data_IF_456207339230
#
_entry.id   IF_456207339230
#
_cell.length_a   1.000
_cell.length_b   1.000
_cell.length_c   1.000
_cell.angle_alpha   90.00
_cell.angle_beta   90.00
_cell.angle_gamma   90.00
#
_symmetry.space_group_name_H-M   'P 1'
#
loop_
_entity.id
_entity.type
_entity.pdbx_description
1 polymer ?
#
# COMPACT_ATOMS: atom_id res chain seq x y z
N UNK A 1 7.45 10.02 -18.03
CA UNK A 1 6.00 9.85 -18.03
C UNK A 1 5.43 8.80 -17.58
N UNK A 2 4.35 8.93 -16.76
CA UNK A 2 3.74 8.11 -15.81
C UNK A 2 2.00 7.77 -15.60
N UNK A 3 1.25 6.96 -16.10
CA UNK A 3 -0.12 6.38 -16.12
C UNK A 3 -0.41 5.73 -15.53
N UNK A 4 -1.60 5.41 -14.94
CA UNK A 4 -2.16 4.30 -14.59
C UNK A 4 -3.65 4.63 -14.62
N UNK A 5 -4.61 4.08 -15.96
CA UNK A 5 -6.35 3.87 -16.17
C UNK A 5 -6.71 2.54 -15.81
N UNK A 6 -7.84 2.78 -15.47
CA UNK A 6 -8.96 1.35 -14.82
C UNK A 6 -10.14 1.45 -16.50
N UNK A 7 -10.29 0.62 -16.57
CA UNK A 7 -11.83 0.15 -17.22
C UNK A 7 -12.60 -0.48 -16.52
N UNK A 8 -13.97 -0.46 -16.50
CA UNK A 8 -14.70 -1.29 -15.21
C UNK A 8 -15.90 -1.43 -16.01
N UNK A 9 -16.51 -2.86 -16.42
CA UNK A 9 -18.00 -2.43 -16.79
C UNK A 9 -18.64 -3.77 -15.52
N UNK A 10 -19.79 -4.00 -16.09
CA UNK A 10 -20.15 -4.95 -14.74
C UNK A 10 -19.67 -6.46 -14.62
N UNK A 11 -18.93 -7.01 -15.47
CA UNK A 11 -18.02 -8.27 -15.57
C UNK A 11 -16.44 -7.94 -15.66
N UNK A 12 -16.31 -7.15 -16.51
CA UNK A 12 -14.56 -6.68 -16.53
C UNK A 12 -13.86 -5.16 -15.60
N UNK A 13 -12.94 -5.58 -15.04
CA UNK A 13 -11.66 -4.64 -14.39
C UNK A 13 -10.55 -5.02 -14.73
N UNK A 14 -10.59 -4.06 -15.65
CA UNK A 14 -9.10 -4.48 -16.20
C UNK A 14 -8.27 -2.78 -16.18
N UNK A 15 -6.86 -2.94 -15.75
CA UNK A 15 -6.21 -2.05 -15.90
C UNK A 15 -4.74 -2.39 -17.11
N UNK A 16 -4.94 -0.61 -17.47
CA UNK A 16 -3.39 -0.38 -18.42
C UNK A 16 -2.39 0.60 -17.41
N UNK A 17 -1.13 0.56 -17.75
CA UNK A 17 -0.31 1.65 -17.11
C UNK A 17 0.75 1.57 -18.59
N UNK A 18 1.19 2.86 -18.31
CA UNK A 18 2.72 3.00 -19.16
C UNK A 18 3.62 3.62 -18.30
N UNK A 19 4.82 3.29 -18.48
CA UNK A 19 6.03 3.92 -17.52
C UNK A 19 6.83 4.16 -18.76
N UNK A 20 7.40 5.47 -18.75
CA UNK A 20 8.39 6.14 -19.84
C UNK A 20 9.55 6.48 -18.87
N UNK A 21 10.53 6.10 -19.13
CA UNK A 21 11.96 6.60 -18.49
C UNK A 21 13.03 6.65 -20.01
N UNK A 22 12.98 7.99 -19.83
CA UNK A 22 14.35 8.15 -20.76
C UNK A 22 13.65 7.78 -22.13
N UNK A 23 14.14 6.61 -22.96
CA UNK A 23 14.13 6.35 -24.69
C UNK A 23 12.80 4.57 -24.60
N UNK A 24 12.87 4.66 -23.27
CA UNK A 24 12.44 3.39 -23.14
C UNK A 24 10.74 3.60 -22.45
N UNK A 25 10.02 2.89 -23.15
CA UNK A 25 8.74 2.51 -22.19
C UNK A 25 8.14 1.50 -21.94
N UNK A 26 7.44 0.92 -20.67
CA UNK A 26 7.25 0.00 -19.99
C UNK A 26 5.46 0.24 -20.35
N UNK A 27 4.79 -0.93 -20.58
CA UNK A 27 3.37 -1.20 -20.88
C UNK A 27 3.04 -2.32 -19.94
N UNK A 28 2.30 -1.96 -18.96
CA UNK A 28 1.58 -3.06 -18.43
C UNK A 28 0.19 -3.38 -18.34
N UNK A 29 -0.30 -4.51 -18.50
CA UNK A 29 -1.43 -4.55 -18.86
C UNK A 29 -2.42 -6.02 -18.23
N UNK A 30 -3.76 -5.92 -17.55
CA UNK A 30 -4.24 -7.23 -17.24
C UNK A 30 -5.60 -7.20 -15.77
N UNK A 31 -6.31 -8.00 -15.37
CA UNK A 31 -6.76 -7.68 -14.37
C UNK A 31 -6.43 -6.64 -13.38
N UNK A 32 -7.44 -5.75 -12.41
CA UNK A 32 -6.99 -5.26 -11.45
C UNK A 32 -7.24 -6.07 -10.15
N UNK A 33 -5.76 -5.84 -9.64
CA UNK A 33 -5.47 -7.19 -8.59
C UNK A 33 -4.34 -8.15 -8.76
N UNK A 34 -4.62 -8.56 -10.56
CA UNK A 34 -3.42 -9.33 -10.71
C UNK A 34 -1.93 -8.70 -11.27
N UNK A 35 -1.22 -9.38 -11.12
CA UNK A 35 0.09 -8.59 -11.57
C UNK A 35 0.33 -8.33 -13.04
N UNK A 36 -0.54 -8.43 -14.01
CA UNK A 36 -0.90 -8.12 -15.24
C UNK A 36 0.22 -8.80 -16.22
N UNK A 37 0.34 -8.05 -17.47
CA UNK A 37 1.73 -8.61 -18.44
C UNK A 37 2.60 -7.06 -18.69
N UNK A 38 3.96 -7.27 -18.33
CA UNK A 38 4.62 -6.08 -19.03
C UNK A 38 5.23 -6.41 -20.29
N UNK A 39 5.33 -5.76 -21.21
CA UNK A 39 5.62 -5.18 -22.52
C UNK A 39 6.27 -4.07 -22.10
N UNK A 40 8.29 -4.42 -22.65
CA UNK A 40 9.19 -2.90 -22.68
C UNK A 40 9.34 -2.70 -23.97
N UNK A 41 9.72 -1.83 -24.23
CA UNK A 41 9.96 -1.20 -25.84
C UNK A 41 10.35 -0.10 -25.40
N UNK A 42 12.13 -0.34 -26.25
CA UNK A 42 13.24 0.73 -26.58
C UNK A 42 13.04 1.60 -28.03
N UNK A 43 13.04 2.76 -28.11
CA UNK A 43 13.05 3.77 -29.03
C UNK A 43 14.40 4.24 -29.26
N UNK A 44 14.84 4.96 -30.31
CA UNK A 44 16.03 5.62 -31.11
C UNK A 44 15.96 6.82 -30.04
N UNK A 45 15.20 7.49 -29.66
CA UNK A 45 14.97 8.91 -28.73
C UNK A 45 14.31 9.16 -28.02
N UNK A 46 14.17 9.68 -27.01
CA UNK A 46 13.41 10.37 -25.77
C UNK A 46 11.62 10.75 -26.24
N UNK A 47 12.22 11.70 -27.21
CA UNK A 47 10.57 12.47 -28.01
C UNK A 47 10.03 11.72 -28.90
N UNK A 48 10.60 10.52 -29.90
CA UNK A 48 9.65 9.63 -30.23
C UNK A 48 8.98 8.67 -29.03
N UNK A 49 10.02 8.15 -28.29
CA UNK A 49 9.37 7.25 -26.88
C UNK A 49 8.30 7.85 -25.96
N UNK A 50 8.50 9.29 -25.98
CA UNK A 50 6.87 9.93 -25.41
C UNK A 50 6.24 9.98 -26.52
N UNK A 51 6.01 10.34 -28.12
CA UNK A 51 4.96 10.35 -28.95
C UNK A 51 4.25 9.16 -28.97
N UNK A 52 4.66 8.18 -28.93
CA UNK A 52 4.18 6.84 -28.98
C UNK A 52 3.45 6.33 -27.61
N UNK A 53 4.37 6.82 -26.98
CA UNK A 53 3.36 6.85 -25.44
C UNK A 53 2.28 7.32 -25.26
N UNK A 54 2.12 8.71 -25.18
CA UNK A 54 0.84 9.44 -25.78
C UNK A 54 0.10 8.75 -26.57
N UNK A 55 0.09 8.22 -28.26
CA UNK A 55 -0.65 8.24 -28.47
C UNK A 55 -1.25 7.24 -28.20
N UNK A 56 -0.51 5.52 -27.29
CA UNK A 56 -1.22 4.51 -27.03
C UNK A 56 -2.49 4.86 -25.44
N UNK A 57 -2.05 5.96 -25.09
CA UNK A 57 -2.53 6.71 -24.01
C UNK A 57 -3.90 7.43 -24.67
N UNK A 58 -3.57 8.02 -25.15
CA UNK A 58 -4.95 8.62 -26.55
C UNK A 58 -6.20 7.52 -26.94
N UNK A 59 -5.42 6.47 -27.53
CA UNK A 59 -6.04 5.37 -27.76
C UNK A 59 -7.00 4.33 -26.70
N UNK A 60 -6.17 4.79 -26.05
CA UNK A 60 -6.84 3.85 -24.64
C UNK A 60 -8.17 4.35 -23.38
N UNK A 61 -8.21 5.73 -23.55
CA UNK A 61 -8.83 6.76 -23.16
C UNK A 61 -10.02 6.71 -24.19
N UNK A 62 -9.90 6.94 -25.87
CA UNK A 62 -11.01 6.64 -26.39
C UNK A 62 -12.21 5.78 -26.55
N UNK A 63 -11.18 4.48 -25.85
CA UNK A 63 -11.75 2.94 -25.38
C UNK A 63 -12.61 2.98 -24.00
N UNK A 64 -12.73 4.08 -23.66
CA UNK A 64 -13.54 4.12 -22.17
C UNK A 64 -12.78 4.02 -21.09
N UNK A 65 -11.43 3.90 -21.22
CA UNK A 65 -10.47 4.01 -20.19
C UNK A 65 -10.66 5.12 -19.16
N UNK A 66 -10.21 5.16 -17.77
CA UNK A 66 -10.44 6.46 -17.50
C UNK A 66 -8.89 6.61 -16.53
N UNK A 67 -8.79 7.35 -16.46
CA UNK A 67 -6.93 8.04 -16.06
C UNK A 67 -7.30 7.97 -14.30
N UNK A 68 -6.57 6.88 -13.77
CA UNK A 68 -6.17 7.10 -12.19
C UNK A 68 -5.16 7.32 -11.52
N UNK A 69 -4.80 6.91 -10.10
CA UNK A 69 -3.83 6.92 -9.07
C UNK A 69 -2.66 6.02 -9.60
N UNK A 70 -1.63 5.69 -9.26
CA UNK A 70 -0.96 4.68 -9.78
C UNK A 70 -1.04 4.10 -8.30
N UNK A 71 -1.45 2.36 -8.63
CA UNK A 71 -1.76 1.52 -7.03
C UNK A 71 -0.80 1.73 -5.95
N UNK A 72 0.88 1.94 -6.27
CA UNK A 72 1.37 2.43 -5.16
C UNK A 72 1.09 3.78 -4.32
N UNK A 73 0.82 4.70 -4.90
CA UNK A 73 0.49 5.92 -4.22
C UNK A 73 -0.50 5.86 -3.12
N UNK A 74 -1.46 5.32 -4.03
CA UNK A 74 -2.89 5.10 -3.42
C UNK A 74 -2.89 4.03 -2.33
N UNK A 75 -1.76 3.32 -2.08
CA UNK A 75 -1.21 2.77 -0.48
C UNK A 75 -0.64 3.25 0.15
N UNK A 76 0.36 4.33 -0.59
CA UNK A 76 1.23 5.14 0.47
C UNK A 76 0.32 6.20 0.91
N UNK A 77 -0.84 6.64 0.70
CA UNK A 77 -1.86 7.78 1.10
C UNK A 77 -2.73 6.96 2.21
N UNK A 78 -3.07 5.93 2.04
CA UNK A 78 -4.22 4.61 2.48
C UNK A 78 -3.20 4.45 3.99
N UNK A 79 -1.63 4.23 3.85
CA UNK A 79 -1.01 3.71 4.85
C UNK A 79 -0.48 5.09 5.89
N UNK A 80 -0.96 6.24 5.41
CA UNK A 80 -0.78 7.32 5.67
C UNK A 80 -1.67 7.89 6.33
N UNK A 81 -3.19 7.77 5.74
CA UNK A 81 -4.18 8.24 6.25
C UNK A 81 -4.73 6.84 7.78
N UNK A 82 -4.20 5.78 7.47
CA UNK A 82 -4.29 5.13 8.60
C UNK A 82 -3.15 5.45 9.78
N UNK A 83 -2.08 5.66 9.94
CA UNK A 83 -1.09 5.87 10.70
C UNK A 83 -1.63 6.95 11.51
N UNK A 84 -1.37 8.09 10.36
CA UNK A 84 -2.58 9.36 10.97
C UNK A 84 -3.83 8.70 12.17
N UNK A 85 -4.57 8.39 12.02
CA UNK A 85 -5.47 8.00 12.31
C UNK A 85 -5.27 6.94 13.69
N UNK A 86 -4.44 6.15 13.68
CA UNK A 86 -4.23 5.54 14.69
C UNK A 86 -3.04 6.35 15.63
N UNK A 87 -2.19 6.98 15.19
CA UNK A 87 -1.82 8.40 16.28
C UNK A 87 -3.06 8.95 16.57
N UNK A 88 -3.82 9.42 16.29
CA UNK A 88 -4.96 10.33 16.82
C UNK A 88 -5.53 9.63 17.65
N UNK A 89 -6.02 8.40 17.62
CA UNK A 89 -6.38 7.32 18.43
C UNK A 89 -5.88 7.27 19.54
N UNK A 90 -4.56 6.77 19.51
CA UNK A 90 -3.61 6.96 20.59
C UNK A 90 -3.20 8.23 21.37
N UNK A 91 -3.37 8.99 21.00
CA UNK A 91 -3.61 10.16 21.82
C UNK A 91 -4.33 10.79 22.42
N UNK A 92 -5.49 10.28 22.16
CA UNK A 92 -6.82 10.53 22.61
C UNK A 92 -7.08 9.30 23.44
N UNK A 93 -6.52 8.05 23.44
CA UNK A 93 -6.19 7.14 24.22
C UNK A 93 -5.31 7.20 25.90
N UNK A 94 -4.65 8.00 25.34
CA UNK A 94 -2.78 8.20 26.38
C UNK A 94 -3.31 9.17 27.34
N UNK A 95 -4.45 10.46 26.78
CA UNK A 95 -5.50 10.98 27.92
C UNK A 95 -6.33 10.48 28.92
N UNK A 96 -6.75 9.59 27.70
CA UNK A 96 -7.80 8.70 28.54
C UNK A 96 -7.28 8.25 29.82
N UNK A 97 -5.82 8.04 29.76
CA UNK A 97 -4.90 6.99 30.51
C UNK A 97 -4.40 7.68 31.77
N UNK A 98 -4.33 9.25 31.49
CA UNK A 98 -3.93 9.93 32.19
C UNK A 98 -5.14 10.37 33.37
N UNK A 99 -6.30 10.31 33.33
CA UNK A 99 -7.10 10.44 34.47
C UNK A 99 -6.62 8.96 36.00
N UNK A 100 -7.25 9.93 36.98
CA UNK A 100 -6.86 9.21 37.87
C UNK A 100 -7.54 7.92 38.39
N UNK A 101 -8.87 7.33 37.49
CA UNK A 101 -9.14 6.33 37.47
C UNK A 101 -8.13 5.28 36.90
N UNK A 102 -7.71 5.09 35.75
CA UNK A 102 -6.87 4.15 35.43
C UNK A 102 -5.63 4.17 36.11
N UNK A 103 -4.70 5.15 36.54
CA UNK A 103 -3.48 5.23 37.13
C UNK A 103 -3.27 4.14 38.39
N UNK A 104 -4.41 4.19 39.51
CA UNK A 104 -3.98 3.11 40.33
C UNK A 104 -4.60 1.91 39.63
N UNK A 105 -5.06 1.45 38.68
CA UNK A 105 -5.32 0.41 37.83
C UNK A 105 -3.46 -0.29 36.98
N UNK A 106 -3.38 0.64 36.50
CA UNK A 106 -2.07 0.36 36.03
C UNK A 106 -1.13 -0.22 37.05
N UNK A 107 -0.88 0.43 37.74
CA UNK A 107 0.45 0.37 39.37
C UNK A 107 -0.32 -1.21 39.85
N UNK A 108 -1.24 -1.70 39.37
CA UNK A 108 -1.53 -2.89 39.72
C UNK A 108 -1.43 -4.17 39.00
N UNK A 109 -1.08 -3.72 37.19
CA UNK A 109 -1.12 -4.76 36.39
C UNK A 109 0.72 -4.94 36.32
N UNK A 110 0.49 -6.69 35.91
CA UNK A 110 2.05 -6.94 36.22
C UNK A 110 2.22 -6.75 34.15
N UNK A 111 2.34 -5.60 33.59
CA UNK A 111 3.36 -5.41 32.06
C UNK A 111 3.85 -6.59 31.67
N UNK A 112 4.51 -7.09 32.69
CA UNK A 112 5.44 -8.28 31.66
C UNK A 112 4.61 -9.78 31.10
N UNK A 113 3.64 -9.72 32.23
CA UNK A 113 2.80 -10.97 31.93
C UNK A 113 1.83 -10.21 30.84
N UNK A 114 1.41 -9.34 30.93
CA UNK A 114 0.53 -8.62 29.63
C UNK A 114 0.87 -8.19 28.36
N UNK A 115 2.06 -7.41 28.32
CA UNK A 115 3.13 -7.95 26.83
C UNK A 115 3.24 -8.81 26.18
N UNK A 116 3.51 -10.31 27.56
CA UNK A 116 3.86 -11.97 26.64
C UNK A 116 2.42 -12.27 26.32
N UNK A 117 1.32 -11.62 26.74
CA UNK A 117 0.52 -12.61 26.41
C UNK A 117 -0.01 -11.81 25.08
N UNK A 118 -0.19 -10.66 24.99
CA UNK A 118 -0.33 -9.43 23.50
C UNK A 118 0.60 -10.23 22.30
N UNK A 119 1.89 -10.62 22.94
CA UNK A 119 3.04 -10.95 21.63
C UNK A 119 3.08 -12.10 21.52
N UNK A 120 2.02 -13.40 22.49
CA UNK A 120 1.90 -15.09 22.27
C UNK A 120 0.92 -14.95 21.40
N UNK A 121 -0.32 -13.85 21.27
CA UNK A 121 -1.27 -13.51 20.76
C UNK A 121 -1.17 -13.12 19.15
N UNK A 122 -0.16 -12.22 19.12
CA UNK A 122 0.37 -11.42 17.59
C UNK A 122 1.26 -12.99 16.92
N UNK A 123 1.98 -13.51 17.33
CA UNK A 123 2.52 -14.50 17.04
C UNK A 123 1.44 -15.39 16.39
N UNK A 124 0.95 -16.21 17.38
CA UNK A 124 -0.07 -17.15 16.91
C UNK A 124 -0.67 -16.55 15.52
N UNK A 125 -1.56 -15.40 15.63
CA UNK A 125 -2.15 -14.82 14.68
C UNK A 125 -1.25 -15.11 13.08
N UNK A 126 -0.24 -14.67 13.48
CA UNK A 126 0.91 -14.76 12.22
C UNK A 126 1.46 -15.49 12.05
N UNK A 127 1.85 -16.91 12.66
CA UNK A 127 1.95 -17.77 12.15
C UNK A 127 0.85 -19.15 11.41
N UNK A 128 -0.29 -18.39 11.88
CA UNK A 128 -1.83 -19.22 11.35
C UNK A 128 -1.80 -18.56 10.10
N UNK A 129 -1.44 -17.19 9.99
CA UNK A 129 -1.54 -16.27 8.34
C UNK A 129 -0.43 -16.90 7.48
N UNK A 130 0.43 -17.70 7.65
CA UNK A 130 1.50 -18.06 6.70
C UNK A 130 2.74 -17.50 6.14
N UNK A 131 2.74 -15.80 7.24
CA UNK A 131 3.70 -14.75 6.56
C UNK A 131 5.00 -15.15 7.40
N UNK A 132 5.97 -15.16 6.99
CA UNK A 132 7.65 -15.53 7.30
C UNK A 132 8.28 -13.69 8.13
N UNK A 133 7.14 -13.27 8.49
CA UNK A 133 7.45 -11.86 9.06
C UNK A 133 7.72 -11.71 10.54
N UNK A 134 7.58 -12.70 11.05
CA UNK A 134 7.44 -12.70 12.30
C UNK A 134 8.99 -12.47 13.02
N UNK A 135 9.80 -12.94 12.81
CA UNK A 135 11.76 -12.56 13.27
C UNK A 135 11.56 -10.99 13.06
N UNK A 136 11.24 -10.07 12.59
CA UNK A 136 11.52 -9.02 12.12
C UNK A 136 10.52 -8.02 13.02
N UNK A 137 8.94 -8.05 13.90
CA UNK A 137 8.94 -7.54 15.15
C UNK A 137 9.36 -7.36 15.95
N UNK A 138 9.87 -8.78 16.63
CA UNK A 138 10.77 -8.95 17.39
C UNK A 138 11.77 -8.19 18.02
N UNK A 139 12.41 -7.65 17.36
CA UNK A 139 13.61 -6.59 17.23
C UNK A 139 13.10 -4.82 17.16
N UNK A 140 11.89 -4.50 17.05
CA UNK A 140 11.56 -3.13 16.92
C UNK A 140 10.89 -2.57 18.34
N UNK A 141 10.48 -3.96 19.37
CA UNK A 141 10.09 -3.63 20.37
C UNK A 141 11.09 -3.65 21.54
N UNK A 142 11.89 -3.86 21.37
CA UNK A 142 13.19 -3.94 22.67
C UNK A 142 14.05 -3.28 21.81
N UNK A 143 13.61 -2.25 21.46
CA UNK A 143 14.76 -1.02 21.16
C UNK A 143 13.82 0.07 21.70
N UNK A 144 12.54 0.32 21.98
CA UNK A 144 11.53 1.86 22.38
C UNK A 144 11.18 1.57 23.61
#
# INVERSE_FOLDING_TARGET
MKKYLTYQDESSNKFWSVDVSGNTFTVTFGKVGSSGQSSVKTFHDEQECLKEAEKLLREKLKKGYLETEWPEQKAEAVIKFLSDSFHQFLKTKVKDFEESKYAKAFQKINWEKEADQVFQSVCSYWTKSGSQNCLYFGMVIIYL
#
